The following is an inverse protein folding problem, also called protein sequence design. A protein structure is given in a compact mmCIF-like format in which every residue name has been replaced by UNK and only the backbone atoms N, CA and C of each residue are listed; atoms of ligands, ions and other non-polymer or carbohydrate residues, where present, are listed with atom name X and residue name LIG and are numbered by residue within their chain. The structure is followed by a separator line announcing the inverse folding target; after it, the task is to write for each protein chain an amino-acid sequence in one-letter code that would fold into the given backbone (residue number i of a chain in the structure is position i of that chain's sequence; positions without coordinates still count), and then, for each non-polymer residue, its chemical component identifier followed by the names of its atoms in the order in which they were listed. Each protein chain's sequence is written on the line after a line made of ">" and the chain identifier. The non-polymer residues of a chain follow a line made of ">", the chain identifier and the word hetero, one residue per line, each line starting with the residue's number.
data_IF_408484251107
#
_entry.id   IF_408484251107
#
_cell.length_a   1.000
_cell.length_b   1.000
_cell.length_c   1.000
_cell.angle_alpha   90.00
_cell.angle_beta   90.00
_cell.angle_gamma   90.00
#
_symmetry.space_group_name_H-M   'P 1'
#
loop_
_entity.id
_entity.type
_entity.pdbx_description
1 polymer ?
#
# COMPACT_ATOMS: atom_id res chain seq x y z
N UNK A 1 10.90 -0.85 22.55
CA UNK A 1 9.92 -1.26 21.54
C UNK A 1 9.80 -1.61 20.46
N UNK A 2 10.52 -2.11 20.10
CA UNK A 2 10.92 -2.12 18.40
C UNK A 2 9.35 -1.52 17.63
N UNK A 3 9.16 -0.36 16.49
CA UNK A 3 8.23 -0.49 16.04
C UNK A 3 8.54 0.02 14.62
N UNK A 4 7.94 -0.36 13.75
CA UNK A 4 7.71 -0.22 12.78
C UNK A 4 6.58 0.91 11.81
N UNK A 5 6.76 1.82 11.60
CA UNK A 5 6.08 2.86 10.82
C UNK A 5 5.94 3.10 9.34
N UNK A 6 4.61 2.91 9.00
CA UNK A 6 4.74 3.23 7.34
C UNK A 6 3.47 4.49 7.15
N UNK A 7 4.03 5.36 6.35
CA UNK A 7 3.28 6.09 5.40
C UNK A 7 3.01 6.44 4.30
N UNK A 8 1.57 6.53 3.64
CA UNK A 8 1.27 6.10 2.56
C UNK A 8 0.76 7.99 2.36
N UNK A 9 1.36 8.20 1.14
CA UNK A 9 1.56 9.75 0.26
C UNK A 9 2.22 10.62 1.60
N UNK A 10 1.95 12.02 0.92
CA UNK A 10 2.78 13.12 2.16
C UNK A 10 1.52 13.94 2.73
N UNK A 11 0.33 13.46 2.68
CA UNK A 11 -1.13 14.16 3.27
C UNK A 11 -1.19 13.59 4.70
N UNK A 12 -2.12 14.23 5.32
CA UNK A 12 -2.50 13.77 6.97
C UNK A 12 -2.94 12.81 6.94
N UNK A 13 -3.69 12.48 5.39
CA UNK A 13 -5.09 11.83 5.56
C UNK A 13 -4.51 10.72 4.27
N UNK A 14 -4.20 9.30 4.62
CA UNK A 14 -3.82 8.81 3.48
C UNK A 14 -4.73 8.57 2.38
N UNK A 15 -4.96 8.48 0.99
CA UNK A 15 -5.83 8.17 -0.26
C UNK A 15 -7.11 7.47 0.24
N UNK A 16 -8.14 7.45 -0.18
CA UNK A 16 -9.31 7.00 0.41
C UNK A 16 -9.51 5.70 -0.08
N UNK A 17 -8.78 5.32 -0.88
CA UNK A 17 -8.66 3.68 -1.57
C UNK A 17 -7.45 3.23 -1.25
N UNK A 18 -6.13 3.77 -0.69
CA UNK A 18 -5.28 2.83 -0.09
C UNK A 18 -5.19 1.77 0.67
N UNK A 19 -4.44 0.93 0.34
CA UNK A 19 -4.86 -0.46 0.99
C UNK A 19 -3.80 -1.02 2.25
N UNK A 20 -3.68 -1.52 2.90
CA UNK A 20 -2.75 -2.47 3.69
C UNK A 20 -3.15 -3.82 3.85
N UNK A 21 -2.16 -4.74 3.21
CA UNK A 21 -2.73 -6.26 3.23
C UNK A 21 -1.38 -6.63 4.10
N UNK A 22 -1.48 -7.81 5.11
CA UNK A 22 -0.78 -8.21 6.21
C UNK A 22 -0.57 -9.76 5.60
N UNK A 23 0.60 -10.46 5.19
CA UNK A 23 0.27 -11.76 4.60
C UNK A 23 1.67 -12.39 5.55
N UNK A 24 1.50 -13.78 5.48
CA UNK A 24 2.49 -14.67 5.38
C UNK A 24 2.71 -16.10 5.03
N UNK A 25 3.68 -16.35 4.74
CA UNK A 25 3.51 -17.88 4.07
C UNK A 25 2.69 -19.33 4.74
N UNK A 26 3.13 -19.68 6.26
CA UNK A 26 2.81 -20.37 6.99
C UNK A 26 2.80 -19.59 8.49
N UNK A 27 1.85 -20.30 9.49
CA UNK A 27 1.75 -19.78 10.83
C UNK A 27 3.37 -19.78 11.81
N UNK A 28 4.20 -20.82 10.70
CA UNK A 28 5.53 -20.69 11.92
C UNK A 28 6.65 -19.95 10.98
N UNK A 29 6.37 -19.35 9.86
CA UNK A 29 7.12 -17.88 9.51
C UNK A 29 7.86 -17.15 10.04
N UNK A 30 9.35 -16.88 9.54
CA UNK A 30 9.76 -15.89 11.16
C UNK A 30 9.56 -14.82 10.38
N UNK A 31 8.57 -13.97 9.22
CA UNK A 31 8.41 -13.06 8.77
C UNK A 31 7.12 -12.82 8.53
N UNK A 32 6.53 -11.42 8.42
CA UNK A 32 5.28 -11.31 7.70
C UNK A 32 5.94 -10.11 6.31
N UNK A 33 4.70 -10.03 5.64
CA UNK A 33 4.70 -8.46 4.68
C UNK A 33 3.70 -7.62 5.59
N UNK A 34 4.10 -6.76 5.04
CA UNK A 34 3.32 -5.29 5.49
C UNK A 34 3.22 -4.70 3.94
N UNK A 35 1.85 -4.84 3.22
CA UNK A 35 1.99 -4.29 1.71
C UNK A 35 1.32 -3.03 1.66
N UNK A 36 1.46 -1.90 1.61
CA UNK A 36 1.22 -1.01 0.77
C UNK A 36 0.37 -1.41 -0.81
N UNK A 37 -1.02 -1.21 -0.66
CA UNK A 37 -1.29 -0.82 -2.57
C UNK A 37 -1.73 0.01 -2.39
N UNK A 38 -1.90 0.35 -3.97
CA UNK A 38 -2.51 1.57 -4.51
C UNK A 38 -3.89 1.74 -4.72
N UNK A 39 -4.76 0.37 -4.28
CA UNK A 39 -6.03 0.16 -4.52
C UNK A 39 -6.61 -1.47 -3.99
N UNK A 40 -7.57 -1.60 -3.78
CA UNK A 40 -8.28 -2.65 -3.38
C UNK A 40 -8.06 -3.76 -4.24
N UNK A 41 -8.05 -5.51 -3.83
CA UNK A 41 -8.02 -6.59 -4.34
C UNK A 41 -8.99 -6.22 -5.60
N UNK A 42 -8.74 -6.89 -6.33
CA UNK A 42 -9.55 -7.25 -7.62
C UNK A 42 -9.83 -5.58 -8.30
N UNK A 43 -9.38 -4.73 -8.00
CA UNK A 43 -9.49 -3.32 -8.68
C UNK A 43 -10.12 -2.75 -10.29
N UNK A 44 -9.66 -3.77 -10.67
CA UNK A 44 -9.77 -3.44 -12.36
C UNK A 44 -11.10 -4.41 -12.28
N UNK A 45 -12.11 -4.98 -12.04
CA UNK A 45 -13.00 -5.20 -12.05
C UNK A 45 -14.57 -4.91 -11.85
N UNK A 46 -14.27 -4.42 -10.39
CA UNK A 46 -15.21 -3.09 -10.27
C UNK A 46 -14.80 -2.05 -9.86
N UNK A 47 -13.83 -1.57 -10.44
CA UNK A 47 -13.43 0.04 -10.70
C UNK A 47 -13.18 0.71 -9.72
N UNK A 48 -13.04 0.33 -8.08
CA UNK A 48 -12.87 0.95 -6.93
C UNK A 48 -11.32 1.31 -7.17
N UNK A 49 -10.59 2.59 -6.77
CA UNK A 49 -9.29 2.39 -6.36
C UNK A 49 -8.18 1.86 -7.74
N UNK A 50 -8.61 1.93 -8.56
CA UNK A 50 -7.70 1.78 -10.02
C UNK A 50 -7.46 2.93 -10.47
N UNK A 51 -6.16 3.28 -10.87
CA UNK A 51 -5.49 4.73 -10.98
C UNK A 51 -5.29 4.11 -12.64
N UNK A 52 -5.60 5.32 -13.47
CA UNK A 52 -5.43 5.23 -15.21
C UNK A 52 -4.23 6.49 -14.98
N UNK A 53 -3.31 5.99 -16.21
CA UNK A 53 -2.25 6.99 -16.39
C UNK A 53 -2.48 7.07 -17.87
N UNK A 54 -2.96 8.45 -18.67
CA UNK A 54 -2.56 9.02 -19.98
C UNK A 54 -1.54 8.82 -20.89
N UNK A 55 -1.53 8.52 -22.17
CA UNK A 55 -0.35 8.95 -22.86
C UNK A 55 0.59 10.04 -22.31
N UNK A 56 1.87 9.77 -21.91
CA UNK A 56 2.80 10.92 -22.05
C UNK A 56 2.68 11.29 -20.08
N UNK A 57 1.49 10.96 -19.74
CA UNK A 57 1.49 10.68 -17.97
C UNK A 57 2.27 10.40 -17.29
N UNK A 58 2.86 10.54 -16.05
CA UNK A 58 3.47 9.94 -15.05
C UNK A 58 2.59 9.98 -13.50
N UNK A 59 2.45 8.96 -13.14
CA UNK A 59 2.02 9.48 -11.47
C UNK A 59 3.19 8.54 -10.46
N UNK A 60 3.15 9.25 -9.01
CA UNK A 60 3.55 8.30 -8.40
C UNK A 60 2.65 7.74 -6.94
N UNK A 61 3.26 7.12 -6.51
CA UNK A 61 2.86 6.41 -5.03
C UNK A 61 4.42 6.58 -4.12
N UNK A 62 4.02 7.28 -3.07
CA UNK A 62 5.07 7.71 -2.77
C UNK A 62 4.98 6.41 -1.01
N UNK A 63 6.11 5.68 -0.50
CA UNK A 63 6.17 5.47 0.89
C UNK A 63 7.59 5.59 1.80
N UNK A 64 6.87 6.10 2.82
CA UNK A 64 7.89 6.34 3.67
C UNK A 64 7.66 5.09 4.99
N UNK A 65 9.12 4.41 5.19
CA UNK A 65 9.01 2.76 6.37
C UNK A 65 10.12 3.55 6.80
N UNK A 66 9.82 3.91 8.51
CA UNK A 66 10.81 3.77 9.64
C UNK A 66 10.85 3.05 10.72
N UNK A 67 12.09 3.08 11.22
CA UNK A 67 11.69 1.68 12.36
C UNK A 67 12.65 2.68 13.35
N UNK A 68 12.15 2.46 14.36
CA UNK A 68 11.96 3.29 16.13
C UNK A 68 12.53 2.21 17.25
#
# INVERSE_FOLDING_TARGET
>A
MDSITMKIGTDRVPPKHAVVVTWTQAEDSPFYCVEPWMGPANAPEHKVGLSHVAPSEAQSFLIEVSLK
#
